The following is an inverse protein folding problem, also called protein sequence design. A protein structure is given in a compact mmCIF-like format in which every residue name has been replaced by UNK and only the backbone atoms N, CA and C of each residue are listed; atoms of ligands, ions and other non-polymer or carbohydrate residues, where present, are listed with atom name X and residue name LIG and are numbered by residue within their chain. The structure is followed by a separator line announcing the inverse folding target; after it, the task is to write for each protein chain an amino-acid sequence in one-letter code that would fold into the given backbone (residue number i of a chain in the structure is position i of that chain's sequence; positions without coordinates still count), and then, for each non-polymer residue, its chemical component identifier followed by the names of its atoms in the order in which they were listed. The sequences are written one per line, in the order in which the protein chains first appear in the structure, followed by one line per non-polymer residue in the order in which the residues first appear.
data_IF_960079307026
#
_entry.id   IF_960079307026
#
_cell.length_a   1.000
_cell.length_b   1.000
_cell.length_c   1.000
_cell.angle_alpha   90.00
_cell.angle_beta   90.00
_cell.angle_gamma   90.00
#
_symmetry.space_group_name_H-M   'P 1'
#
loop_
_entity.id
_entity.type
_entity.pdbx_description
1 polymer ?
#
# COMPACT_ATOMS: atom_id res chain seq x y z
N UNK A 1 2.34 -75.27 30.98
CA UNK A 1 3.16 -74.41 29.61
C UNK A 1 2.00 -73.04 29.13
N UNK A 2 2.96 -72.11 29.84
CA UNK A 2 2.43 -70.65 29.79
C UNK A 2 3.55 -70.01 29.86
N UNK A 3 4.88 -69.65 29.84
CA UNK A 3 5.53 -68.92 29.76
C UNK A 3 6.40 -68.35 28.36
N UNK A 4 5.84 -69.02 27.21
CA UNK A 4 6.99 -68.57 26.25
C UNK A 4 6.03 -68.13 25.06
N UNK A 5 5.14 -67.56 25.68
CA UNK A 5 3.78 -66.79 24.47
C UNK A 5 3.93 -65.21 25.01
N UNK A 6 4.48 -64.53 26.08
CA UNK A 6 4.63 -63.27 26.05
C UNK A 6 5.65 -62.66 25.66
N UNK A 7 6.40 -63.34 25.50
CA UNK A 7 8.18 -63.04 24.85
C UNK A 7 7.98 -62.66 23.72
N UNK A 8 7.43 -63.11 22.74
CA UNK A 8 7.19 -63.45 21.32
C UNK A 8 6.52 -62.02 20.71
N UNK A 9 5.42 -61.73 21.61
CA UNK A 9 4.17 -60.93 21.11
C UNK A 9 4.64 -59.07 21.55
N UNK A 10 5.61 -58.83 22.35
CA UNK A 10 6.04 -57.85 22.53
C UNK A 10 7.28 -57.20 21.92
N UNK A 11 7.78 -58.12 20.69
CA UNK A 11 9.04 -57.85 19.80
C UNK A 11 8.21 -57.32 18.80
N UNK A 12 7.03 -57.99 18.44
CA UNK A 12 5.91 -57.45 17.13
C UNK A 12 5.53 -56.24 17.13
N UNK A 13 5.46 -55.66 18.63
CA UNK A 13 4.68 -54.41 18.67
C UNK A 13 5.42 -53.31 18.29
N UNK A 14 6.86 -53.63 18.92
CA UNK A 14 7.90 -52.56 18.94
C UNK A 14 8.81 -51.88 17.77
N UNK A 15 8.32 -53.63 16.68
CA UNK A 15 8.53 -52.96 15.13
C UNK A 15 7.93 -52.78 14.51
N UNK A 16 6.66 -52.58 14.63
CA UNK A 16 5.56 -51.85 13.98
C UNK A 16 5.32 -50.15 14.30
N UNK A 17 6.10 -49.76 15.86
CA UNK A 17 6.26 -48.61 16.05
C UNK A 17 7.26 -47.79 15.27
N UNK A 18 8.06 -48.27 15.58
CA UNK A 18 9.27 -47.71 14.97
C UNK A 18 9.46 -47.38 13.08
N UNK A 19 8.78 -48.36 12.45
CA UNK A 19 8.50 -48.02 10.84
C UNK A 19 7.64 -47.27 11.05
N UNK A 20 6.39 -46.68 11.91
CA UNK A 20 5.41 -45.67 11.72
C UNK A 20 5.69 -43.96 12.11
N UNK A 21 7.18 -44.32 12.81
CA UNK A 21 7.83 -43.23 12.85
C UNK A 21 8.99 -42.52 11.65
N UNK A 22 9.32 -43.99 11.18
CA UNK A 22 10.41 -43.31 9.90
C UNK A 22 9.39 -42.73 8.71
N UNK A 23 7.83 -42.82 8.16
CA UNK A 23 7.17 -42.59 7.23
C UNK A 23 6.87 -40.81 7.47
N UNK A 24 6.65 -40.69 8.64
CA UNK A 24 6.32 -38.83 9.31
C UNK A 24 7.57 -38.12 8.90
N UNK A 25 8.79 -38.50 8.89
CA UNK A 25 9.76 -37.54 8.71
C UNK A 25 10.20 -37.52 6.91
N UNK A 26 9.86 -38.11 6.55
CA UNK A 26 10.02 -38.30 4.80
C UNK A 26 9.51 -36.90 4.16
N UNK A 27 7.85 -37.06 4.67
CA UNK A 27 7.18 -36.41 3.74
C UNK A 27 7.04 -34.48 4.79
N UNK A 28 7.70 -34.59 5.49
CA UNK A 28 7.31 -33.25 6.51
C UNK A 28 8.67 -32.53 6.19
N UNK A 29 9.92 -33.26 5.71
CA UNK A 29 10.94 -32.33 5.47
C UNK A 29 11.20 -31.68 4.32
N UNK A 30 10.57 -32.54 3.09
CA UNK A 30 10.15 -32.02 1.80
C UNK A 30 9.56 -30.60 1.70
N UNK A 31 8.20 -30.66 2.38
CA UNK A 31 7.12 -29.43 2.85
C UNK A 31 7.50 -28.48 3.83
N UNK A 32 9.04 -28.69 4.16
CA UNK A 32 9.21 -27.56 4.82
C UNK A 32 10.45 -27.41 4.67
N UNK A 33 11.45 -27.62 3.35
CA UNK A 33 12.15 -27.28 2.33
C UNK A 33 11.72 -26.29 1.57
N UNK A 34 10.33 -27.08 0.74
CA UNK A 34 9.69 -26.23 -0.31
C UNK A 34 8.67 -24.69 0.46
N UNK A 35 8.98 -24.98 1.38
CA UNK A 35 8.00 -23.59 2.33
C UNK A 35 9.19 -22.82 2.50
N UNK A 36 10.36 -23.51 3.25
CA UNK A 36 11.77 -22.34 3.04
C UNK A 36 12.14 -21.80 2.09
N UNK A 37 11.83 -22.72 0.70
CA UNK A 37 12.38 -21.92 -0.61
C UNK A 37 11.84 -21.28 -1.16
N UNK A 38 9.97 -21.29 -0.94
CA UNK A 38 9.60 -20.00 -1.10
C UNK A 38 9.62 -19.27 -0.20
N UNK A 39 10.28 -18.42 0.81
CA UNK A 39 10.46 -17.54 1.83
C UNK A 39 11.92 -16.81 1.13
N UNK A 40 12.51 -17.61 0.68
CA UNK A 40 14.14 -16.97 0.03
C UNK A 40 13.87 -16.61 -1.40
N UNK A 41 13.06 -16.46 -2.15
CA UNK A 41 12.75 -15.97 -3.04
C UNK A 41 11.72 -14.79 -3.58
N UNK A 42 11.61 -13.97 -2.13
CA UNK A 42 10.43 -13.02 -2.23
C UNK A 42 11.99 -11.73 -2.27
N UNK A 43 11.68 -11.72 -3.90
CA UNK A 43 12.56 -9.35 -3.51
C UNK A 43 12.21 -9.18 -2.56
N UNK A 44 12.57 -9.01 -1.98
CA UNK A 44 12.31 -7.60 -0.52
C UNK A 44 12.63 -6.31 -1.45
N UNK A 45 11.16 -5.94 -2.29
CA UNK A 45 10.97 -4.82 -2.97
C UNK A 45 10.72 -3.65 -1.56
N UNK A 46 11.84 -3.78 -1.02
CA UNK A 46 12.31 -2.41 0.17
C UNK A 46 11.95 -1.32 -1.08
N UNK A 47 10.88 -0.74 -0.93
CA UNK A 47 10.89 0.86 -1.57
C UNK A 47 11.82 1.85 -0.78
N UNK A 48 12.85 1.88 -0.98
CA UNK A 48 13.54 2.58 -0.85
C UNK A 48 13.39 3.91 -0.34
N UNK A 49 12.65 4.66 0.92
CA UNK A 49 12.15 5.67 0.97
C UNK A 49 12.65 6.92 0.34
N UNK A 50 11.81 7.36 -0.41
CA UNK A 50 12.35 8.76 -1.21
C UNK A 50 12.74 10.15 -0.69
N UNK A 51 13.78 10.71 -1.09
CA UNK A 51 13.95 12.06 -0.69
C UNK A 51 12.90 12.95 0.45
N UNK A 52 12.96 13.02 1.81
CA UNK A 52 12.35 13.68 2.47
C UNK A 52 12.84 15.17 2.22
N UNK A 53 11.47 15.86 2.43
CA UNK A 53 11.03 17.70 1.97
C UNK A 53 11.96 18.29 2.85
N UNK A 54 13.16 18.78 2.72
CA UNK A 54 14.09 19.89 3.37
C UNK A 54 13.31 20.81 3.54
N UNK A 55 13.65 21.57 5.41
CA UNK A 55 13.31 22.36 5.72
C UNK A 55 13.55 23.80 4.43
N UNK A 56 13.94 23.96 4.06
CA UNK A 56 14.17 25.17 2.91
C UNK A 56 12.49 24.71 1.84
N UNK A 57 12.95 23.59 1.49
CA UNK A 57 11.02 23.11 0.43
C UNK A 57 9.78 23.68 1.23
N UNK A 58 9.65 23.42 2.50
CA UNK A 58 8.40 23.31 3.22
C UNK A 58 8.42 25.26 3.12
N UNK A 59 9.35 25.66 3.83
CA UNK A 59 9.50 26.85 4.08
C UNK A 59 8.73 27.63 2.90
N UNK A 60 9.43 27.29 1.58
CA UNK A 60 8.79 27.64 -0.10
C UNK A 60 7.82 28.04 -0.13
N UNK A 61 6.91 26.54 0.65
CA UNK A 61 5.45 25.87 0.37
C UNK A 61 4.86 27.19 1.56
N UNK A 62 4.56 26.92 2.51
CA UNK A 62 4.34 27.92 3.41
C UNK A 62 4.40 29.46 3.05
N UNK A 63 5.68 30.08 2.38
CA UNK A 63 5.60 31.47 1.50
C UNK A 63 4.51 31.91 0.67
N UNK A 64 4.43 30.89 -0.26
CA UNK A 64 4.07 30.82 -1.41
C UNK A 64 2.13 31.97 -1.14
N UNK A 65 1.62 31.20 0.00
CA UNK A 65 -0.15 31.91 0.27
C UNK A 65 0.65 33.15 0.61
N UNK A 66 1.28 33.32 1.19
CA UNK A 66 1.38 35.20 1.72
C UNK A 66 1.65 36.17 0.20
N UNK A 67 3.05 35.68 -0.61
CA UNK A 67 3.07 35.90 -1.88
C UNK A 67 2.20 35.95 -2.93
N UNK A 68 1.15 35.19 -2.99
CA UNK A 68 -0.32 34.64 -3.88
C UNK A 68 -1.24 34.44 -2.99
N UNK A 69 -2.03 35.94 -2.31
CA UNK A 69 -3.13 36.40 -1.17
C UNK A 69 -4.72 35.01 -2.33
N UNK A 70 -4.56 36.13 -3.34
CA UNK A 70 -6.07 35.81 -4.46
C UNK A 70 -5.58 34.13 -4.69
N UNK A 71 -4.68 33.24 -4.44
CA UNK A 71 -4.25 31.59 -4.33
C UNK A 71 -5.63 31.36 -3.47
N UNK A 72 -6.37 30.40 -3.03
CA UNK A 72 -7.18 29.52 -2.16
C UNK A 72 -6.63 28.58 -1.89
N UNK A 73 -6.33 27.75 -2.36
CA UNK A 73 -5.42 26.10 -2.56
C UNK A 73 -4.13 26.41 -3.16
N UNK A 74 -2.93 25.54 -2.95
CA UNK A 74 -2.07 25.50 -3.44
C UNK A 74 -0.96 24.41 -2.78
N UNK A 75 -0.30 23.87 -3.51
CA UNK A 75 0.72 22.69 -3.46
C UNK A 75 1.95 22.41 -4.10
N UNK A 76 2.77 21.69 -3.32
CA UNK A 76 4.13 21.40 -4.18
C UNK A 76 3.98 19.82 -4.43
N UNK A 77 3.00 19.34 -4.44
CA UNK A 77 2.51 17.71 -5.04
C UNK A 77 3.08 16.49 -3.49
N UNK A 78 3.80 17.40 -2.88
CA UNK A 78 3.80 16.79 -0.95
C UNK A 78 2.77 17.05 0.20
N UNK A 79 2.86 18.56 0.05
CA UNK A 79 1.89 19.71 0.53
C UNK A 79 0.71 19.91 0.40
N UNK A 80 0.48 19.94 0.77
CA UNK A 80 -1.54 20.67 0.41
C UNK A 80 -1.95 21.72 0.99
N UNK A 81 -1.83 22.95 1.00
CA UNK A 81 -2.29 24.03 1.52
C UNK A 81 -2.93 25.23 1.14
N UNK A 82 -3.67 25.40 2.14
CA UNK A 82 -5.33 26.33 1.92
C UNK A 82 -4.72 27.54 3.08
N UNK A 83 -5.25 28.90 2.46
CA UNK A 83 -5.00 29.99 3.50
C UNK A 83 -5.15 29.88 5.55
N UNK A 84 -5.33 28.63 5.59
CA UNK A 84 -5.97 28.38 7.44
C UNK A 84 -4.68 26.86 7.59
N UNK A 85 -4.54 25.84 6.48
CA UNK A 85 -4.60 24.83 7.05
C UNK A 85 -3.40 24.14 5.92
N UNK A 86 -2.55 23.82 6.12
CA UNK A 86 -1.62 22.30 5.29
C UNK A 86 -1.23 21.32 5.94
N UNK A 87 -1.77 20.32 4.76
CA UNK A 87 -1.94 18.98 5.26
C UNK A 87 -0.64 18.10 4.05
N UNK A 88 0.15 17.03 5.01
CA UNK A 88 1.00 16.45 4.12
C UNK A 88 0.48 14.91 3.64
N UNK A 89 0.02 14.29 2.36
CA UNK A 89 -0.50 13.52 1.72
C UNK A 89 0.20 12.09 2.00
N UNK A 90 1.63 12.36 2.37
CA UNK A 90 2.63 11.25 3.00
C UNK A 90 4.13 10.66 2.54
N UNK A 91 4.53 9.63 2.36
CA UNK A 91 5.62 9.35 2.30
C UNK A 91 6.53 9.57 0.81
N UNK A 92 5.39 8.92 -0.02
CA UNK A 92 5.61 9.09 -1.74
C UNK A 92 5.87 9.99 -2.45
N UNK A 93 5.56 11.31 -2.07
CA UNK A 93 5.84 12.61 -2.79
C UNK A 93 7.10 13.11 -2.91
N UNK A 94 7.45 13.55 -4.14
CA UNK A 94 9.07 14.41 -5.02
C UNK A 94 8.40 15.88 -4.07
N UNK A 95 8.91 16.81 -3.45
CA UNK A 95 8.57 18.42 -3.62
C UNK A 95 8.78 18.65 -4.72
N UNK A 96 8.23 19.86 -5.36
CA UNK A 96 8.04 20.64 -6.66
C UNK A 96 7.88 21.96 -6.44
N UNK A 97 8.06 22.88 -7.37
CA UNK A 97 7.48 24.11 -7.28
C UNK A 97 5.91 24.26 -6.85
N UNK A 98 6.04 25.29 -5.94
CA UNK A 98 4.57 25.23 -5.58
C UNK A 98 3.56 26.02 -6.35
N UNK A 99 2.34 25.22 -6.67
CA UNK A 99 1.63 25.63 -7.78
C UNK A 99 -0.02 26.27 -6.75
N UNK A 100 -0.47 26.84 -7.33
CA UNK A 100 -1.47 27.45 -7.18
C UNK A 100 -2.91 26.36 -7.56
N UNK A 101 -3.70 25.97 -6.79
CA UNK A 101 -4.54 24.81 -7.67
C UNK A 101 -6.37 25.12 -7.59
N UNK A 102 -6.29 26.25 -6.72
CA UNK A 102 -7.55 26.91 -6.68
C UNK A 102 -7.38 28.58 -6.52
N UNK A 103 -7.89 29.47 -6.94
CA UNK A 103 -8.20 30.83 -7.26
C UNK A 103 -10.11 31.09 -6.47
N UNK A 104 -9.83 31.74 -5.49
CA UNK A 104 -11.01 32.50 -5.35
C UNK A 104 -12.32 32.42 -6.04
N UNK A 105 -11.92 32.91 -7.41
CA UNK A 105 -13.13 33.26 -8.64
C UNK A 105 -13.51 32.03 -9.62
N UNK A 106 -12.43 31.19 -9.02
CA UNK A 106 -12.79 30.01 -9.77
C UNK A 106 -13.75 28.73 -8.81
N UNK A 107 -13.94 29.27 -7.56
CA UNK A 107 -14.72 28.54 -6.68
C UNK A 107 -15.74 28.99 -6.60
N UNK A 108 -16.36 30.04 -7.70
CA UNK A 108 -18.14 30.17 -7.92
C UNK A 108 -18.06 29.33 -8.93
N UNK A 109 -18.82 28.37 -8.77
CA UNK A 109 -19.22 27.40 -9.61
C UNK A 109 -20.31 27.99 -10.99
N UNK A 110 -19.63 26.92 -12.05
CA UNK A 110 -19.93 27.18 -13.55
C UNK A 110 -21.83 27.82 -13.30
N UNK A 111 -21.54 29.14 -13.18
CA UNK A 111 -23.04 29.74 -13.62
C UNK A 111 -23.91 28.79 -14.80
N UNK A 112 -24.91 27.89 -14.25
CA UNK A 112 -25.75 27.09 -14.94
C UNK A 112 -25.63 27.88 -16.18
N UNK A 113 -25.24 27.03 -17.39
CA UNK A 113 -25.25 27.76 -18.58
C UNK A 113 -26.79 27.78 -19.21
N UNK A 114 -27.56 28.60 -19.26
CA UNK A 114 -28.59 29.10 -20.19
C UNK A 114 -27.92 28.70 -21.71
N UNK A 115 -27.38 27.87 -21.64
CA UNK A 115 -27.78 27.36 -23.30
C UNK A 115 -28.78 27.73 -24.19
N UNK A 116 -29.06 28.69 -25.09
CA UNK A 116 -30.36 28.93 -25.76
C UNK A 116 -30.78 27.24 -26.64
N UNK A 117 -31.78 26.60 -25.81
CA UNK A 117 -31.92 25.89 -26.60
C UNK A 117 -32.65 26.28 -27.58
N UNK A 118 -32.47 26.06 -28.67
CA UNK A 118 -32.58 26.55 -30.03
C UNK A 118 -34.48 25.48 -30.04
N UNK A 119 -35.27 26.51 -30.45
CA UNK A 119 -36.67 25.85 -30.96
C UNK A 119 -36.49 24.94 -32.11
N UNK A 120 -37.16 23.45 -31.81
CA UNK A 120 -37.08 22.26 -32.30
C UNK A 120 -37.97 22.94 -33.89
N UNK A 121 -36.65 23.33 -35.49
CA UNK A 121 -37.20 23.03 -36.66
C UNK A 121 -38.45 22.70 -36.87
N UNK A 122 -39.94 22.79 -36.91
CA UNK A 122 -41.12 22.35 -37.36
C UNK A 122 -40.72 22.47 -39.07
N UNK A 123 -40.94 20.71 -39.83
CA UNK A 123 -40.86 20.91 -40.70
C UNK A 123 -41.95 20.42 -41.39
N UNK A 124 -42.58 21.18 -42.85
CA UNK A 124 -43.39 21.40 -43.36
C UNK A 124 -44.12 19.97 -43.62
#
# INVERSE_FOLDING_TARGET
MARLYHGRQAKSILRAASRRLDWRREGDMRRIFLLAFCMAVAPALAETPGPEPTPAEQRAVQKYGVDHPDCFAWTDGCMICTQKTCSTPGIACTPHEPVCEARAEKLEAPKPDTSPVAPPAEKP
#
